data_IF_842394749941
#
_entry.id   IF_842394749941
#
_cell.length_a   1.000
_cell.length_b   1.000
_cell.length_c   1.000
_cell.angle_alpha   90.00
_cell.angle_beta   90.00
_cell.angle_gamma   90.00
#
_symmetry.space_group_name_H-M   'P 1'
#
loop_
_entity.id
_entity.type
_entity.pdbx_description
1 polymer ?
#
# COMPACT_ATOMS: atom_id res chain seq x y z
N UNK A 1 5.78 9.90 -5.18
CA UNK A 1 5.93 8.84 -5.44
C UNK A 1 7.51 9.11 -6.53
N UNK A 2 8.56 8.67 -6.20
CA UNK A 2 9.37 7.84 -6.83
C UNK A 2 9.91 6.80 -8.11
N UNK A 3 10.18 7.15 -9.33
CA UNK A 3 10.27 5.58 -10.43
C UNK A 3 10.50 4.67 -9.74
N UNK A 4 9.55 3.49 -9.74
CA UNK A 4 9.31 2.11 -8.89
C UNK A 4 9.16 2.16 -7.58
N UNK A 5 8.08 3.11 -7.67
CA UNK A 5 7.28 3.07 -6.52
C UNK A 5 5.83 2.27 -7.05
N UNK A 6 5.39 2.00 -5.87
CA UNK A 6 4.06 0.95 -5.93
C UNK A 6 3.00 1.41 -5.41
N UNK A 7 2.24 1.82 -5.86
CA UNK A 7 1.03 2.10 -5.33
C UNK A 7 -0.33 1.35 -5.48
N UNK A 8 -0.73 1.07 -4.59
CA UNK A 8 -2.10 0.14 -4.65
C UNK A 8 -3.40 0.81 -4.62
N UNK A 9 -4.19 1.13 -5.65
CA UNK A 9 -5.51 1.77 -5.64
C UNK A 9 -6.63 0.94 -5.87
N UNK A 10 -7.87 1.54 -5.50
CA UNK A 10 -9.09 1.13 -5.82
C UNK A 10 -9.57 1.84 -7.15
N UNK A 11 -9.98 0.86 -7.88
CA UNK A 11 -10.39 1.01 -8.96
C UNK A 11 -12.13 0.44 -9.60
N UNK A 12 -13.00 1.32 -9.58
CA UNK A 12 -14.06 0.52 -9.85
C UNK A 12 -14.79 -0.56 -8.67
N UNK A 13 -14.37 -1.10 -8.01
CA UNK A 13 -14.25 -2.34 -6.83
C UNK A 13 -13.45 -3.45 -7.43
N UNK A 14 -12.63 -3.08 -7.88
CA UNK A 14 -11.02 -3.85 -8.18
C UNK A 14 -10.19 -3.07 -7.77
N UNK A 15 -9.05 -4.02 -7.08
CA UNK A 15 -7.86 -3.48 -6.76
C UNK A 15 -6.38 -3.60 -7.91
N UNK A 16 -5.85 -2.73 -7.58
CA UNK A 16 -4.47 -2.26 -8.92
C UNK A 16 -3.63 -1.99 -8.38
N UNK A 17 -2.09 -2.24 -8.35
CA UNK A 17 -0.70 -2.04 -8.16
C UNK A 17 -0.25 -1.97 -9.20
N UNK A 18 -0.05 -0.17 -8.90
CA UNK A 18 0.75 0.48 -10.23
C UNK A 18 1.85 0.82 -10.08
N UNK A 19 2.93 0.75 -10.86
CA UNK A 19 4.36 0.80 -10.43
C UNK A 19 4.85 2.29 -11.27
N UNK A 20 5.21 2.87 -10.33
CA UNK A 20 5.70 4.71 -10.91
C UNK A 20 6.56 4.08 -12.39
N UNK A 21 6.44 4.91 -13.70
CA UNK A 21 7.20 4.83 -14.45
C UNK A 21 7.12 3.01 -15.29
N UNK A 22 6.62 2.34 -14.35
CA UNK A 22 6.93 0.70 -15.16
C UNK A 22 5.38 0.15 -15.20
N UNK A 23 4.51 0.70 -16.07
CA UNK A 23 2.89 0.03 -16.32
C UNK A 23 2.75 -1.43 -16.20
N UNK A 24 3.93 -2.05 -16.59
CA UNK A 24 4.27 -3.36 -17.48
C UNK A 24 4.11 -4.01 -16.18
N UNK A 25 4.91 -3.64 -15.22
CA UNK A 25 4.28 -4.66 -13.81
C UNK A 25 3.29 -4.71 -13.08
N UNK A 26 2.24 -3.56 -13.67
CA UNK A 26 0.90 -3.61 -12.65
C UNK A 26 0.22 -4.47 -12.68
N UNK A 27 -0.39 -4.81 -11.50
CA UNK A 27 -1.22 -5.90 -11.66
C UNK A 27 -2.49 -5.57 -10.86
N UNK A 28 -3.72 -6.36 -11.01
CA UNK A 28 -5.28 -6.08 -10.98
C UNK A 28 -5.56 -7.57 -10.29
N UNK A 29 -6.41 -7.48 -8.81
CA UNK A 29 -6.76 -8.03 -7.83
C UNK A 29 -8.19 -8.05 -7.54
N UNK A 30 -8.87 -8.86 -7.05
CA UNK A 30 -10.04 -9.27 -6.52
C UNK A 30 -10.59 -8.51 -5.65
N UNK A 31 -9.21 -8.50 -4.23
CA UNK A 31 -9.63 -8.12 -3.06
C UNK A 31 -8.73 -6.88 -2.55
N UNK A 32 -8.67 -6.35 -1.87
CA UNK A 32 -7.83 -5.09 -1.00
C UNK A 32 -6.34 -5.47 -0.34
N UNK A 33 -7.01 -6.88 0.62
CA UNK A 33 -5.62 -7.37 1.66
C UNK A 33 -4.92 -8.15 0.26
N UNK A 34 -4.98 -9.00 -0.80
CA UNK A 34 -4.62 -9.26 -1.87
C UNK A 34 -3.30 -8.21 -2.71
N UNK A 35 -4.00 -7.20 -3.09
CA UNK A 35 -3.28 -6.46 -3.47
C UNK A 35 -2.57 -5.64 -2.64
N UNK A 36 -2.74 -5.53 -1.38
CA UNK A 36 -2.05 -4.53 -0.53
C UNK A 36 -1.01 -5.70 -0.39
N UNK A 37 -0.83 -7.42 -0.46
CA UNK A 37 0.09 -7.95 0.30
C UNK A 37 1.00 -7.86 -0.96
N UNK A 38 0.58 -8.19 -2.42
CA UNK A 38 1.28 -8.39 -3.34
C UNK A 38 2.52 -6.79 -3.60
N UNK A 39 1.24 -5.91 -3.38
CA UNK A 39 1.99 -4.38 -3.46
C UNK A 39 3.33 -4.09 -2.86
N UNK A 40 3.21 -4.97 -1.17
CA UNK A 40 4.36 -4.55 -0.18
C UNK A 40 5.42 -5.79 -0.94
N UNK A 41 5.26 -6.66 -1.28
CA UNK A 41 5.76 -7.76 -1.80
C UNK A 41 6.82 -6.79 -2.85
N UNK A 42 6.05 -6.59 -4.09
CA UNK A 42 6.54 -6.39 -5.19
C UNK A 42 7.32 -4.66 -4.95
N UNK A 43 6.75 -4.24 -3.96
CA UNK A 43 8.38 -2.94 -3.62
C UNK A 43 9.17 -3.06 -2.67
N UNK A 44 9.53 -4.38 -1.99
CA UNK A 44 10.24 -4.95 -1.53
C UNK A 44 11.21 -5.80 -2.77
N UNK A 45 10.69 -6.34 -3.43
CA UNK A 45 11.69 -6.67 -4.83
C UNK A 45 12.04 -5.90 -5.71
N UNK A 46 11.40 -4.17 -5.79
CA UNK A 46 12.01 -3.39 -6.65
C UNK A 46 13.32 -2.68 -5.55
N UNK A 47 12.79 -2.54 -4.55
CA UNK A 47 13.34 -2.06 -3.42
C UNK A 47 12.86 0.17 -3.21
N UNK A 48 11.70 -0.29 -3.35
CA UNK A 48 10.78 0.79 -3.86
C UNK A 48 9.78 0.60 -2.61
N UNK A 49 9.06 2.25 -2.53
CA UNK A 49 8.38 1.95 -1.26
C UNK A 49 6.73 1.38 -1.92
N UNK A 50 6.09 1.17 -1.03
CA UNK A 50 4.38 1.10 -1.10
C UNK A 50 3.67 1.92 -0.68
N UNK A 51 2.54 2.48 -1.05
CA UNK A 51 1.87 2.90 -0.57
C UNK A 51 0.88 2.83 -1.46
N UNK A 52 -0.92 2.59 -0.03
CA UNK A 52 -1.95 2.12 -0.54
C UNK A 52 -2.79 3.30 -0.36
N UNK A 53 -3.72 4.07 -1.67
CA UNK A 53 -4.49 4.69 -2.26
C UNK A 53 -5.98 4.37 -1.82
N UNK A 54 -6.53 4.04 -0.87
CA UNK A 54 -7.78 3.69 -0.51
C UNK A 54 -8.69 5.14 -0.68
N UNK A 55 -9.51 4.64 -1.48
CA UNK A 55 -10.74 6.12 -1.94
C UNK A 55 -11.64 5.65 -0.14
N UNK A 56 -11.14 6.67 0.56
CA UNK A 56 -11.77 6.39 1.91
C UNK A 56 -13.50 5.87 2.28
N UNK A 57 -13.86 4.83 3.27
CA UNK A 57 -14.29 5.23 3.89
C UNK A 57 -13.71 5.54 5.18
N UNK A 58 -14.17 7.00 5.79
CA UNK A 58 -13.39 7.20 6.98
C UNK A 58 -13.37 5.98 8.20
N UNK A 59 -12.19 6.14 8.82
CA UNK A 59 -12.62 5.02 10.23
C UNK A 59 -11.27 4.23 9.50
N UNK A 60 -9.97 3.85 10.80
CA UNK A 60 -9.36 4.65 12.19
C UNK A 60 -8.15 4.11 12.07
N UNK A 61 -7.50 5.04 12.47
CA UNK A 61 -6.56 5.24 13.52
C UNK A 61 -5.96 4.47 14.18
N UNK A 62 -5.72 3.32 14.23
CA UNK A 62 -5.31 2.36 15.33
C UNK A 62 -3.77 1.63 14.59
N UNK A 63 -2.86 2.28 15.17
CA UNK A 63 -1.91 1.89 16.67
C UNK A 63 -0.88 2.68 16.40
N UNK A 64 -0.78 3.35 17.61
CA UNK A 64 0.98 3.50 18.26
C UNK A 64 0.72 3.43 19.94
N UNK A 65 0.67 1.69 20.28
CA UNK A 65 1.36 1.23 21.41
C UNK A 65 2.66 1.45 20.83
N UNK A 66 3.30 2.22 21.27
CA UNK A 66 4.47 2.06 22.02
C UNK A 66 5.36 2.81 22.48
N UNK A 67 5.34 3.03 23.74
CA UNK A 67 6.84 3.19 24.75
C UNK A 67 7.29 4.59 25.41
N UNK A 68 7.33 4.00 26.90
CA UNK A 68 8.88 5.00 27.51
C UNK A 68 7.89 5.82 29.10
N UNK A 69 7.87 5.39 29.56
CA UNK A 69 7.25 5.49 31.02
C UNK A 69 7.97 6.61 31.60
N UNK A 70 7.79 7.02 32.93
CA UNK A 70 8.28 7.71 34.10
C UNK A 70 7.82 7.73 35.34
N UNK A 71 7.72 7.37 36.15
CA UNK A 71 7.61 7.02 38.04
C UNK A 71 7.17 8.22 38.40
N UNK A 72 6.08 8.67 39.29
CA UNK A 72 6.25 9.48 40.43
C UNK A 72 5.60 9.58 41.29
#
# INVERSE_FOLDING_TARGET
MADGDVETRSNRGQWENAVEGSPELSQSFASRDEAIDAGRELAVTLGSHHTVRESAPTGVITDEDSAAGEGG
#
